data_IF_287641215159
#
_entry.id   IF_287641215159
#
_cell.length_a   1.000
_cell.length_b   1.000
_cell.length_c   1.000
_cell.angle_alpha   90.00
_cell.angle_beta   90.00
_cell.angle_gamma   90.00
#
_symmetry.space_group_name_H-M   'P 1'
#
loop_
_entity.id
_entity.type
_entity.pdbx_description
1 polymer ?
#
# COMPACT_ATOMS: atom_id res chain seq x y z
N UNK A 1 11.44 -3.68 -15.11
CA UNK A 1 10.96 -2.84 -13.98
C UNK A 1 11.98 -1.72 -13.80
N UNK A 2 11.67 -1.15 -13.12
CA UNK A 2 12.94 -0.01 -12.22
C UNK A 2 14.35 -1.04 -11.65
N UNK A 3 15.49 -0.78 -11.56
CA UNK A 3 15.92 -2.59 -10.96
C UNK A 3 17.19 -1.14 -10.01
N UNK A 4 17.35 -1.03 -8.65
CA UNK A 4 18.54 -0.92 -7.81
C UNK A 4 19.58 -1.82 -8.03
N UNK A 5 21.14 -1.47 -8.33
CA UNK A 5 22.03 -2.17 -8.73
C UNK A 5 23.30 -1.58 -7.85
N UNK A 6 23.32 -2.48 -6.86
CA UNK A 6 24.67 -1.57 -5.74
C UNK A 6 25.79 -2.93 -5.55
N UNK A 7 26.91 -2.29 -5.87
CA UNK A 7 28.05 -3.04 -5.38
C UNK A 7 28.85 -2.89 -4.32
N UNK A 8 28.68 -4.11 -3.55
CA UNK A 8 29.61 -4.00 -1.61
C UNK A 8 30.89 -4.54 -1.88
N UNK A 9 31.81 -4.13 -1.87
CA UNK A 9 33.12 -4.48 -1.69
C UNK A 9 33.94 -4.99 -0.13
N UNK A 10 33.71 -5.75 0.29
CA UNK A 10 34.51 -6.03 1.66
C UNK A 10 35.53 -6.61 1.75
N UNK A 11 36.17 -5.83 2.44
CA UNK A 11 37.77 -6.17 2.74
C UNK A 11 37.76 -6.27 4.02
N UNK A 12 38.41 -6.76 4.61
CA UNK A 12 39.50 -7.57 5.71
C UNK A 12 40.65 -7.87 5.85
N UNK A 13 42.30 -7.41 6.04
CA UNK A 13 43.35 -7.70 5.28
C UNK A 13 43.54 -8.24 3.77
N UNK A 14 44.03 -9.96 3.99
CA UNK A 14 43.79 -10.06 2.63
C UNK A 14 42.64 -10.48 1.72
N UNK A 15 41.09 -10.75 2.68
CA UNK A 15 39.87 -11.05 2.41
C UNK A 15 39.68 -9.50 1.71
N UNK A 16 38.97 -9.53 -0.21
CA UNK A 16 38.20 -8.73 -0.78
C UNK A 16 37.63 -9.28 -1.47
N UNK A 17 36.35 -9.06 -1.47
CA UNK A 17 34.96 -9.84 -2.30
C UNK A 17 34.31 -8.65 -2.36
N UNK A 18 33.99 -8.97 -3.33
CA UNK A 18 33.16 -7.68 -4.14
C UNK A 18 31.76 -8.67 -4.58
N UNK A 19 30.67 -8.62 -3.70
CA UNK A 19 29.49 -8.55 -3.91
C UNK A 19 28.47 -7.90 -5.10
N UNK A 20 27.55 -8.67 -5.82
CA UNK A 20 26.66 -8.00 -6.73
C UNK A 20 25.26 -8.39 -6.64
N UNK A 21 24.98 -6.82 -6.17
CA UNK A 21 23.39 -6.96 -5.74
C UNK A 21 22.41 -6.68 -6.40
N UNK A 22 21.49 -7.17 -7.12
CA UNK A 22 20.53 -7.18 -8.00
C UNK A 22 19.35 -7.00 -7.24
N UNK A 23 18.40 -5.71 -6.54
CA UNK A 23 17.05 -5.67 -6.44
C UNK A 23 15.94 -5.04 -7.28
N UNK A 24 14.92 -5.49 -7.10
CA UNK A 24 13.95 -4.69 -7.52
C UNK A 24 13.27 -3.94 -7.28
N UNK A 25 12.94 -2.59 -7.76
CA UNK A 25 12.70 -1.13 -7.31
C UNK A 25 11.14 -1.69 -6.64
N UNK A 26 10.71 -1.94 -4.77
CA UNK A 26 9.33 -2.33 -4.51
C UNK A 26 8.86 -1.23 -4.43
N UNK A 27 7.72 -1.42 -5.48
CA UNK A 27 6.49 -0.34 -5.45
C UNK A 27 5.70 -0.36 -3.79
N UNK A 28 5.31 0.24 -3.73
CA UNK A 28 4.31 0.86 -2.28
C UNK A 28 2.91 1.55 -2.70
N UNK A 29 2.11 1.32 -2.23
CA UNK A 29 0.81 1.92 -1.49
C UNK A 29 0.67 2.37 -0.16
N UNK A 30 0.91 3.53 -0.26
CA UNK A 30 0.37 3.99 1.40
C UNK A 30 -0.12 5.17 0.72
N UNK A 31 -0.94 5.34 2.30
CA UNK A 31 -1.77 6.97 2.76
C UNK A 31 -2.52 6.82 3.89
N UNK A 32 -3.29 7.82 4.31
CA UNK A 32 -4.03 7.88 5.54
C UNK A 32 -6.11 7.38 5.24
N UNK A 33 -6.17 7.02 6.72
CA UNK A 33 -7.83 6.99 6.67
C UNK A 33 -8.12 8.35 7.25
N UNK A 34 -9.35 8.59 6.87
CA UNK A 34 -10.29 9.55 7.40
C UNK A 34 -11.52 9.03 7.75
N UNK A 35 -12.53 9.45 8.98
CA UNK A 35 -13.81 10.21 8.76
C UNK A 35 -14.17 10.67 8.25
N UNK A 36 -15.08 11.01 7.57
CA UNK A 36 -15.80 12.70 6.80
C UNK A 36 -14.91 13.16 5.39
N UNK A 37 -13.95 12.25 4.60
CA UNK A 37 -13.26 13.18 3.62
C UNK A 37 -12.69 14.57 4.44
N UNK A 38 -11.77 14.24 5.63
CA UNK A 38 -10.88 15.11 6.17
C UNK A 38 -9.34 14.66 5.34
N UNK A 39 -8.66 16.34 5.02
CA UNK A 39 -7.41 15.88 4.52
C UNK A 39 -6.34 15.75 5.37
N UNK A 40 -6.66 15.11 6.47
CA UNK A 40 -6.06 14.63 7.59
C UNK A 40 -6.32 13.27 7.88
N UNK A 41 -4.93 12.33 8.23
CA UNK A 41 -5.44 11.28 9.15
C UNK A 41 -6.45 11.52 10.45
N UNK A 42 -6.85 10.40 10.56
CA UNK A 42 -7.77 10.06 11.94
C UNK A 42 -7.20 9.16 12.78
N UNK A 43 -6.22 10.18 14.24
CA UNK A 43 -5.04 9.25 14.74
C UNK A 43 -6.30 8.31 15.52
N UNK A 44 -7.49 8.24 15.67
CA UNK A 44 -8.42 7.16 16.40
C UNK A 44 -8.71 5.87 15.74
N UNK A 45 -8.11 5.73 14.43
CA UNK A 45 -8.35 4.67 13.35
C UNK A 45 -6.51 3.68 13.93
N UNK A 46 -7.40 2.69 14.35
CA UNK A 46 -6.92 1.51 14.51
C UNK A 46 -6.95 0.22 14.04
N UNK A 47 -6.95 -0.18 13.11
CA UNK A 47 -7.89 -1.39 12.52
C UNK A 47 -7.40 -1.90 11.25
N UNK A 48 -7.93 -3.26 10.68
CA UNK A 48 -6.94 -4.48 9.67
C UNK A 48 -7.55 -3.51 8.48
N UNK A 49 -7.19 -3.51 7.81
CA UNK A 49 -6.83 -3.25 6.05
C UNK A 49 -7.19 -4.03 5.26
N UNK A 50 -7.86 -4.68 4.72
CA UNK A 50 -7.63 -5.82 3.66
C UNK A 50 -7.85 -5.84 2.73
N UNK A 51 -6.33 -6.35 1.78
CA UNK A 51 -6.35 -5.87 0.72
C UNK A 51 -6.12 -6.88 -0.40
N UNK A 52 -6.70 -7.48 -1.71
CA UNK A 52 -6.97 -8.28 -2.72
C UNK A 52 -6.28 -7.77 -4.00
N UNK A 53 -4.94 -8.61 -4.01
CA UNK A 53 -4.37 -8.57 -5.41
C UNK A 53 -5.14 -9.44 -6.62
N UNK A 54 -6.01 -9.47 -7.53
CA UNK A 54 -6.73 -10.09 -8.71
C UNK A 54 -6.05 -10.81 -9.51
N UNK A 55 -4.40 -10.18 -9.52
CA UNK A 55 -3.61 -10.67 -10.16
C UNK A 55 -3.27 -12.48 -10.19
N UNK A 56 -2.92 -11.97 -8.54
CA UNK A 56 -2.65 -13.28 -7.63
C UNK A 56 -3.81 -14.35 -7.07
N UNK A 57 -4.71 -13.62 -7.07
CA UNK A 57 -6.12 -14.03 -6.21
C UNK A 57 -5.70 -14.18 -4.72
N UNK A 58 -4.92 -13.02 -4.15
CA UNK A 58 -4.49 -13.86 -2.85
C UNK A 58 -5.07 -12.36 -1.71
N UNK A 59 -5.26 -12.25 -0.80
CA UNK A 59 -5.35 -11.36 0.04
C UNK A 59 -4.26 -11.43 1.04
N UNK A 60 -4.17 -9.93 1.65
CA UNK A 60 -3.17 -9.31 2.26
C UNK A 60 -4.20 -8.57 3.58
N UNK A 61 -3.53 -9.00 4.62
CA UNK A 61 -3.96 -8.12 6.00
C UNK A 61 -3.05 -6.94 6.18
N UNK A 62 -3.17 -5.79 6.72
CA UNK A 62 -2.29 -4.50 6.70
C UNK A 62 -2.73 -4.10 7.92
N UNK A 63 -2.10 -3.53 8.61
CA UNK A 63 -2.14 -2.89 9.92
C UNK A 63 -2.86 -1.28 9.77
N UNK A 64 -3.43 -0.48 10.18
CA UNK A 64 -3.73 0.61 9.54
C UNK A 64 -3.01 1.50 11.60
N UNK A 65 -2.47 2.18 11.89
CA UNK A 65 -2.23 2.34 13.11
C UNK A 65 -2.06 4.06 12.72
N UNK A 66 -2.82 4.47 13.91
CA UNK A 66 -3.05 6.04 14.16
C UNK A 66 -3.48 6.99 12.95
N UNK A 67 -4.34 6.07 11.69
CA UNK A 67 -4.82 6.07 10.58
C UNK A 67 -4.13 6.35 9.20
N UNK A 68 -2.59 5.62 9.89
CA UNK A 68 -1.90 5.59 8.59
C UNK A 68 -1.56 4.15 8.25
N UNK A 69 -1.22 3.70 7.16
CA UNK A 69 -0.78 2.67 6.40
C UNK A 69 0.03 2.79 5.53
N UNK A 70 0.91 1.47 5.34
CA UNK A 70 1.67 1.11 3.61
C UNK A 70 1.73 -0.47 3.62
N UNK A 71 2.14 -0.69 2.33
CA UNK A 71 1.94 -2.11 1.87
C UNK A 71 2.57 -2.16 0.44
N UNK A 72 3.32 -2.72 0.20
CA UNK A 72 4.04 -3.12 -0.80
C UNK A 72 3.14 -3.88 -1.84
N UNK A 73 3.82 -3.83 -2.81
CA UNK A 73 2.75 -3.87 -4.11
C UNK A 73 3.83 -4.34 -5.24
N UNK A 74 3.23 -5.60 -6.17
CA UNK A 74 3.69 -6.10 -7.59
C UNK A 74 3.63 -5.15 -8.37
N UNK A 75 4.42 -4.95 -9.26
CA UNK A 75 4.11 -4.09 -10.55
C UNK A 75 2.85 -4.49 -11.28
N UNK A 76 2.15 -3.74 -11.70
CA UNK A 76 0.87 -4.44 -12.91
C UNK A 76 0.17 -5.24 -12.28
N UNK A 77 -0.31 -5.24 -10.96
CA UNK A 77 -0.83 -5.42 -10.12
C UNK A 77 -2.01 -4.45 -10.28
N UNK A 78 -3.30 -5.67 -9.44
CA UNK A 78 -4.50 -4.61 -9.54
C UNK A 78 -4.90 -4.82 -7.68
N UNK A 79 -5.02 -4.07 -6.94
CA UNK A 79 -5.30 -4.11 -5.77
C UNK A 79 -6.81 -3.68 -5.13
N UNK A 80 -7.58 -4.16 -4.58
CA UNK A 80 -9.29 -3.84 -4.41
C UNK A 80 -8.79 -3.83 -3.09
N UNK A 81 -9.49 -2.70 -2.53
CA UNK A 81 -9.14 -2.52 -1.03
C UNK A 81 -10.57 -2.55 0.26
N UNK A 82 -10.55 -3.84 1.10
CA UNK A 82 -11.68 -3.90 1.84
C UNK A 82 -11.99 -3.50 3.52
N UNK A 83 -12.88 -3.65 4.27
CA UNK A 83 -12.68 -3.31 5.36
C UNK A 83 -14.25 -4.37 6.67
N UNK A 84 -13.66 -4.62 7.50
CA UNK A 84 -14.63 -5.93 8.10
C UNK A 84 -15.62 -4.87 8.72
N UNK A 85 -16.72 -5.00 8.56
CA UNK A 85 -17.93 -4.26 9.17
C UNK A 85 -19.11 -5.27 9.96
N UNK A 86 -18.95 -5.43 10.90
CA UNK A 86 -19.88 -6.56 11.27
C UNK A 86 -19.91 -7.82 10.75
N UNK A 87 -18.14 -8.31 10.57
CA UNK A 87 -17.78 -9.63 10.01
C UNK A 87 -17.79 -9.62 8.78
N UNK A 88 -18.71 -8.67 8.07
CA UNK A 88 -18.97 -8.70 6.33
C UNK A 88 -17.49 -8.18 6.00
N UNK A 89 -17.15 -8.43 4.84
CA UNK A 89 -16.42 -7.93 4.41
C UNK A 89 -16.82 -6.90 3.52
N UNK A 90 -16.34 -5.20 3.28
CA UNK A 90 -17.06 -4.49 2.97
C UNK A 90 -16.26 -3.24 1.41
N UNK A 91 -16.23 -3.19 0.56
CA UNK A 91 -15.50 -1.95 0.12
C UNK A 91 -14.98 -0.98 0.28
N UNK A 92 -14.18 -0.94 0.47
CA UNK A 92 -13.40 0.47 0.83
C UNK A 92 -13.12 1.27 0.08
N UNK A 93 -14.05 2.67 -0.40
CA UNK A 93 -13.68 3.80 -1.25
C UNK A 93 -12.24 4.21 -1.02
N UNK A 94 -11.97 4.63 -2.07
CA UNK A 94 -10.41 5.07 -2.11
C UNK A 94 -10.35 6.50 -2.92
N UNK A 95 -9.74 7.75 -2.04
CA UNK A 95 -9.70 8.92 -3.13
C UNK A 95 -8.24 9.16 -3.02
N UNK A 96 -7.95 9.81 -4.36
CA UNK A 96 -6.75 10.19 -4.73
C UNK A 96 -6.88 11.79 -5.17
N UNK A 97 -5.39 12.67 -4.87
CA UNK A 97 -5.66 13.90 -4.57
C UNK A 97 -5.83 14.39 -6.67
N UNK A 98 -5.71 13.13 -7.12
CA UNK A 98 -6.07 13.38 -9.18
C UNK A 98 -7.61 12.85 -9.43
N UNK A 99 -7.82 12.23 -8.13
CA UNK A 99 -8.87 11.73 -8.64
C UNK A 99 -10.23 11.56 -7.67
N UNK A 100 -10.97 12.83 -7.55
CA UNK A 100 -11.75 13.03 -5.69
C UNK A 100 -13.46 12.15 -6.11
N UNK A 101 -13.69 11.34 -7.32
CA UNK A 101 -14.79 10.63 -7.32
C UNK A 101 -14.75 8.85 -6.84
N UNK A 102 -13.60 8.75 -6.40
CA UNK A 102 -13.74 7.31 -5.22
C UNK A 102 -13.69 6.14 -5.98
N UNK A 103 -12.93 5.56 -5.78
CA UNK A 103 -12.49 3.85 -6.56
C UNK A 103 -12.38 2.84 -5.55
N UNK A 104 -12.74 2.11 -6.09
CA UNK A 104 -12.52 0.92 -4.99
C UNK A 104 -11.30 -0.27 -5.42
N UNK A 105 -10.52 0.27 -6.61
CA UNK A 105 -9.16 -0.65 -6.72
C UNK A 105 -8.58 0.44 -7.32
N UNK A 106 -6.95 -0.48 -7.22
CA UNK A 106 -5.72 0.63 -7.44
C UNK A 106 -4.99 -0.42 -9.11
N UNK A 107 -4.58 0.33 -10.09
CA UNK A 107 -3.72 -0.36 -10.70
C UNK A 107 -2.17 0.11 -10.69
N UNK A 108 -1.41 -0.53 -10.03
CA UNK A 108 -0.21 0.09 -9.87
C UNK A 108 0.94 -0.50 -11.04
N UNK A 109 1.79 0.76 -11.81
CA UNK A 109 2.70 1.17 -12.51
C UNK A 109 3.86 0.78 -11.81
N UNK A 110 5.28 1.22 -12.87
CA UNK A 110 6.42 0.99 -11.88
C UNK A 110 6.32 2.32 -11.08
N UNK A 111 5.39 3.00 -10.50
CA UNK A 111 5.36 4.35 -9.63
C UNK A 111 5.07 3.77 -8.13
N UNK A 112 5.40 4.60 -6.97
CA UNK A 112 4.36 4.77 -5.61
C UNK A 112 3.54 5.28 -5.84
N UNK A 113 2.53 5.00 -5.35
CA UNK A 113 1.12 6.25 -5.51
C UNK A 113 0.94 6.42 -4.24
N UNK A 114 0.76 7.85 -4.12
CA UNK A 114 0.09 7.83 -2.26
C UNK A 114 -1.69 8.23 -2.64
N UNK A 115 -2.09 7.18 -1.93
CA UNK A 115 -3.85 6.94 -1.87
C UNK A 115 -4.27 7.36 -0.60
N UNK A 116 -5.52 7.95 -0.75
CA UNK A 116 -5.84 8.42 0.65
C UNK A 116 -7.41 7.59 0.82
N UNK A 117 -7.42 6.67 1.73
CA UNK A 117 -8.89 6.08 2.46
C UNK A 117 -9.49 6.88 2.67
N UNK A 118 -11.55 6.99 2.10
CA UNK A 118 -12.21 7.53 3.02
C UNK A 118 -13.35 6.27 3.62
N UNK A 119 -13.46 5.91 4.55
CA UNK A 119 -14.73 4.97 5.70
C UNK A 119 -15.79 5.96 4.74
N UNK A 120 -16.73 5.39 3.81
CA UNK A 120 -18.13 5.83 3.93
C UNK A 120 -19.08 5.10 5.26
N UNK A 121 -19.13 5.88 5.98
CA UNK A 121 -20.13 5.39 6.72
C UNK A 121 -21.53 5.05 6.00
N UNK A 122 -21.98 3.82 6.88
CA UNK A 122 -23.62 4.25 6.15
C UNK A 122 -23.91 5.10 7.15
N UNK A 123 -24.44 5.89 6.77
CA UNK A 123 -24.75 7.23 8.08
C UNK A 123 -26.20 5.88 8.56
N UNK A 124 -27.18 6.56 9.80
CA UNK A 124 -27.83 5.36 10.22
C UNK A 124 -29.19 5.90 9.52
#
# INVERSE_FOLDING_TARGET
GNYYNFTLTVSAGKLHNTFYIHTEKESAIYGYMSYNNSSMPDKNINCNLFIFDSNNSRYYNVNIKDGYYYFFVNDNSNYSFYYLNNNTLKSLKIYTIYRPEGYNYITTGNDTRSIEGNFVHPLG
#
